data_IF_506782389397
#
_entry.id   IF_506782389397
#
_cell.length_a   1.000
_cell.length_b   1.000
_cell.length_c   1.000
_cell.angle_alpha   90.00
_cell.angle_beta   90.00
_cell.angle_gamma   90.00
#
_symmetry.space_group_name_H-M   'P 1'
#
loop_
_entity.id
_entity.type
_entity.pdbx_description
1 polymer ?
#
# COMPACT_ATOMS: atom_id res chain seq x y z
N UNK A 1 22.04 6.76 -60.21
CA UNK A 1 23.23 6.86 -60.77
C UNK A 1 24.07 6.20 -60.11
N UNK A 2 24.82 5.37 -60.47
CA UNK A 2 24.78 4.03 -59.59
C UNK A 2 26.70 4.33 -59.87
N UNK A 3 27.03 4.29 -57.85
CA UNK A 3 28.73 4.30 -58.26
C UNK A 3 29.51 2.71 -58.49
N UNK A 4 28.63 2.14 -59.48
CA UNK A 4 29.67 0.99 -59.93
C UNK A 4 30.45 1.47 -60.72
N UNK A 5 30.77 2.86 -60.83
CA UNK A 5 31.55 3.33 -62.39
C UNK A 5 33.10 3.30 -62.06
N UNK A 6 33.04 2.97 -60.77
CA UNK A 6 34.78 3.35 -59.51
C UNK A 6 35.27 2.20 -59.42
N UNK A 7 34.83 1.09 -59.81
CA UNK A 7 35.06 -0.24 -59.12
C UNK A 7 35.71 -0.33 -57.58
N UNK A 8 35.13 0.51 -57.00
CA UNK A 8 34.94 0.63 -55.29
C UNK A 8 33.82 -0.57 -54.99
N UNK A 9 34.37 -1.79 -54.24
CA UNK A 9 33.14 -2.86 -53.60
C UNK A 9 32.79 -1.60 -52.46
N UNK A 10 31.32 -2.08 -52.73
CA UNK A 10 30.32 -1.15 -51.65
C UNK A 10 30.08 -2.11 -50.56
N UNK A 11 30.34 -3.28 -50.51
CA UNK A 11 30.03 -4.36 -49.27
C UNK A 11 30.96 -3.86 -48.11
N UNK A 12 32.29 -3.36 -48.36
CA UNK A 12 32.70 -2.94 -47.01
C UNK A 12 31.81 -1.51 -46.16
N UNK A 13 32.08 -0.47 -47.17
CA UNK A 13 30.94 0.46 -46.45
C UNK A 13 29.28 0.70 -45.84
N UNK A 14 28.55 -0.47 -46.95
CA UNK A 14 27.70 -1.00 -45.88
C UNK A 14 27.72 -1.57 -44.87
N UNK A 15 28.50 -2.68 -44.91
CA UNK A 15 28.79 -2.69 -43.56
C UNK A 15 29.21 -2.14 -42.20
N UNK A 16 30.21 -1.33 -42.77
CA UNK A 16 30.91 -0.38 -42.05
C UNK A 16 29.02 0.65 -41.33
N UNK A 17 28.44 1.14 -42.31
CA UNK A 17 27.16 1.90 -41.99
C UNK A 17 26.34 0.69 -41.39
N UNK A 18 26.41 -0.44 -41.34
CA UNK A 18 25.16 -1.47 -40.57
C UNK A 18 25.90 -1.35 -39.44
N UNK A 19 27.40 -1.38 -39.17
CA UNK A 19 27.30 -1.50 -37.30
C UNK A 19 27.37 -0.35 -36.73
N UNK A 20 27.49 1.31 -37.76
CA UNK A 20 27.07 2.45 -37.35
C UNK A 20 25.83 2.37 -36.73
N UNK A 21 25.03 1.99 -37.46
CA UNK A 21 23.58 2.00 -37.09
C UNK A 21 23.05 1.42 -36.30
N UNK A 22 23.43 0.18 -36.11
CA UNK A 22 23.19 -0.75 -34.83
C UNK A 22 23.38 -0.17 -33.45
N UNK A 23 24.94 0.57 -33.45
CA UNK A 23 25.79 1.40 -32.24
C UNK A 23 24.46 2.47 -31.66
N UNK A 24 24.08 3.48 -32.73
CA UNK A 24 23.09 4.65 -32.53
C UNK A 24 21.44 3.76 -32.44
N UNK A 25 21.15 2.18 -32.76
CA UNK A 25 20.14 1.79 -32.34
C UNK A 25 19.84 1.38 -30.63
N UNK A 26 21.28 1.05 -30.40
CA UNK A 26 21.14 0.55 -29.07
C UNK A 26 21.39 1.42 -28.08
N UNK A 27 21.47 2.77 -28.76
CA UNK A 27 22.30 3.59 -27.94
C UNK A 27 20.73 4.53 -27.63
N UNK A 28 19.93 4.82 -28.66
CA UNK A 28 18.22 5.31 -28.51
C UNK A 28 17.59 4.42 -27.97
N UNK A 29 18.07 3.07 -27.91
CA UNK A 29 16.54 2.11 -27.48
C UNK A 29 15.37 2.51 -26.12
N UNK A 30 16.40 3.07 -25.27
CA UNK A 30 15.26 3.62 -24.41
C UNK A 30 14.78 4.74 -24.18
N UNK A 31 15.15 5.54 -25.68
CA UNK A 31 14.30 7.08 -25.76
C UNK A 31 12.99 6.38 -26.53
N UNK A 32 13.40 5.21 -27.46
CA UNK A 32 11.77 4.95 -27.83
C UNK A 32 11.09 4.08 -27.11
N UNK A 33 11.66 3.57 -26.10
CA UNK A 33 10.79 2.58 -25.51
C UNK A 33 9.45 3.76 -24.33
N UNK A 34 10.56 5.07 -24.10
CA UNK A 34 10.01 6.18 -23.60
C UNK A 34 8.90 6.76 -24.27
N UNK A 35 9.10 7.11 -25.50
CA UNK A 35 8.27 7.85 -26.58
C UNK A 35 7.08 7.01 -26.80
N UNK A 36 7.21 5.48 -27.19
CA UNK A 36 5.96 4.57 -26.92
C UNK A 36 5.15 4.45 -25.74
N UNK A 37 5.96 4.35 -24.68
CA UNK A 37 5.13 4.11 -23.19
C UNK A 37 4.62 5.57 -23.25
N UNK A 38 5.00 6.48 -23.30
CA UNK A 38 4.15 7.82 -22.79
C UNK A 38 3.03 7.72 -23.96
N UNK A 39 3.28 7.63 -25.43
CA UNK A 39 2.23 7.63 -26.19
C UNK A 39 1.38 7.02 -25.64
N UNK A 40 1.18 5.98 -25.36
CA UNK A 40 0.19 5.10 -25.05
C UNK A 40 -0.58 5.27 -23.43
N UNK A 41 0.01 5.22 -22.64
CA UNK A 41 -0.18 6.04 -21.85
C UNK A 41 -1.29 7.77 -21.68
N UNK A 42 -1.02 8.20 -23.07
CA UNK A 42 -1.46 9.53 -23.40
C UNK A 42 -2.79 9.17 -23.83
N UNK A 43 -2.76 8.10 -24.64
CA UNK A 43 -4.03 7.95 -25.51
C UNK A 43 -4.52 6.68 -24.30
N UNK A 44 -4.38 6.43 -23.44
CA UNK A 44 -5.11 5.54 -22.85
C UNK A 44 -5.95 5.60 -21.31
N UNK A 45 -5.12 7.28 -21.19
CA UNK A 45 -5.74 7.99 -20.24
C UNK A 45 -5.61 7.57 -18.57
N UNK A 46 -4.37 6.68 -18.92
CA UNK A 46 -4.50 5.83 -17.77
C UNK A 46 -3.80 6.43 -16.77
N UNK A 47 -3.51 7.99 -16.27
CA UNK A 47 -3.46 8.56 -15.50
C UNK A 47 -2.96 10.08 -15.69
N UNK A 48 -3.58 11.23 -14.94
CA UNK A 48 -3.12 12.09 -15.71
C UNK A 48 -2.67 13.16 -14.47
N UNK A 49 -2.49 14.56 -14.54
CA UNK A 49 -1.55 15.80 -13.85
C UNK A 49 -3.04 15.67 -12.69
N UNK A 50 -2.97 16.07 -11.58
CA UNK A 50 -3.50 15.83 -10.30
C UNK A 50 -4.08 14.56 -9.65
N UNK A 51 -3.94 13.22 -10.51
CA UNK A 51 -3.83 12.04 -9.50
C UNK A 51 -3.08 11.81 -8.65
N UNK A 52 -3.36 11.02 -7.96
CA UNK A 52 -2.11 10.28 -7.23
C UNK A 52 -2.14 8.66 -7.20
N UNK A 53 -1.15 8.42 -7.56
CA UNK A 53 -0.20 7.18 -7.78
C UNK A 53 0.49 6.58 -7.05
N UNK A 54 0.66 5.45 -7.47
CA UNK A 54 2.18 4.65 -7.22
C UNK A 54 2.74 3.84 -8.15
N UNK A 55 4.26 4.38 -8.44
CA UNK A 55 4.64 4.13 -9.50
C UNK A 55 5.93 3.27 -8.80
N UNK A 56 6.35 2.22 -9.04
CA UNK A 56 7.16 0.99 -8.34
C UNK A 56 7.43 1.53 -6.69
N UNK A 57 8.71 2.07 -6.16
CA UNK A 57 8.55 2.75 -5.23
C UNK A 57 7.57 4.01 -4.50
N UNK A 58 7.91 5.11 -5.89
CA UNK A 58 7.38 6.03 -5.79
C UNK A 58 5.60 6.14 -5.57
N UNK A 59 5.27 6.96 -4.86
CA UNK A 59 4.04 7.42 -4.35
C UNK A 59 4.07 9.11 -4.04
N UNK A 60 2.54 9.53 -5.10
CA UNK A 60 2.28 10.89 -4.87
C UNK A 60 1.76 11.42 -5.95
N UNK A 61 1.43 12.71 -6.12
CA UNK A 61 0.55 13.53 -6.95
C UNK A 61 1.77 13.67 -8.06
N UNK A 62 0.76 13.55 -9.46
CA UNK A 62 1.15 13.36 -10.66
C UNK A 62 1.27 15.15 -10.86
N UNK A 63 2.40 15.88 -11.06
CA UNK A 63 2.33 17.44 -11.61
C UNK A 63 2.61 17.59 -12.66
N UNK A 64 3.41 16.39 -13.63
CA UNK A 64 3.23 16.66 -15.03
C UNK A 64 3.49 15.12 -15.54
N UNK A 65 3.34 14.98 -16.90
CA UNK A 65 3.06 14.24 -17.58
C UNK A 65 3.71 14.67 -19.21
N UNK A 66 4.37 13.94 -19.44
CA UNK A 66 5.02 14.49 -21.51
C UNK A 66 5.31 13.08 -21.98
N UNK A 67 5.97 13.25 -23.07
CA UNK A 67 6.41 12.09 -24.02
C UNK A 67 7.35 10.70 -23.34
N UNK A 68 8.07 11.70 -22.40
CA UNK A 68 9.18 11.06 -21.99
C UNK A 68 9.07 10.29 -20.79
N UNK A 69 8.32 11.03 -19.67
CA UNK A 69 8.80 11.14 -18.25
C UNK A 69 7.83 11.43 -17.55
N UNK A 70 7.38 11.03 -16.46
CA UNK A 70 5.93 11.55 -15.23
C UNK A 70 6.76 12.49 -14.16
N UNK A 71 6.32 13.59 -13.63
CA UNK A 71 6.72 13.93 -12.46
C UNK A 71 5.64 13.42 -11.70
N UNK A 72 6.53 13.25 -10.47
CA UNK A 72 5.50 12.48 -9.38
C UNK A 72 5.90 13.96 -8.00
N UNK A 73 5.13 14.52 -7.25
CA UNK A 73 5.26 14.91 -5.81
C UNK A 73 4.51 14.02 -4.81
N UNK A 74 5.17 13.83 -4.08
CA UNK A 74 4.91 13.12 -2.82
C UNK A 74 5.04 13.85 -1.45
N UNK A 75 4.05 13.53 -0.54
CA UNK A 75 3.81 14.20 0.59
C UNK A 75 5.04 15.02 1.04
N UNK A 76 6.26 14.75 1.32
CA UNK A 76 7.12 15.10 1.97
C UNK A 76 7.59 16.38 1.14
N UNK A 77 7.08 16.87 -0.14
CA UNK A 77 7.37 17.72 -1.30
C UNK A 77 8.40 17.24 -2.18
N UNK A 78 8.83 16.12 -2.03
CA UNK A 78 10.23 15.62 -3.03
C UNK A 78 9.36 15.18 -4.40
N UNK A 79 10.08 15.62 -5.15
CA UNK A 79 9.54 15.61 -6.67
C UNK A 79 10.74 14.43 -7.45
N UNK A 80 9.61 13.28 -7.69
CA UNK A 80 10.36 12.63 -8.41
C UNK A 80 10.26 12.60 -9.95
N UNK A 81 11.28 12.08 -10.95
CA UNK A 81 11.23 12.18 -12.51
C UNK A 81 10.86 10.45 -12.85
N UNK A 82 10.20 10.37 -13.61
CA UNK A 82 10.11 9.03 -13.70
C UNK A 82 10.19 8.43 -14.99
N UNK A 83 11.25 7.77 -16.01
CA UNK A 83 11.40 7.52 -16.94
C UNK A 83 9.96 6.57 -17.31
N UNK A 84 9.86 6.66 -18.47
CA UNK A 84 8.06 5.89 -19.02
C UNK A 84 8.27 4.25 -19.27
N UNK A 85 9.82 4.50 -19.87
CA UNK A 85 10.12 2.92 -19.86
C UNK A 85 10.63 1.93 -18.76
N UNK A 86 10.60 2.88 -17.24
CA UNK A 86 10.80 2.06 -15.98
C UNK A 86 9.34 1.76 -15.63
N UNK A 87 8.37 2.17 -15.88
CA UNK A 87 6.82 2.21 -15.00
C UNK A 87 6.43 0.57 -16.09
N UNK A 88 6.48 -0.56 -14.66
CA UNK A 88 6.01 -1.69 -14.70
C UNK A 88 4.40 -1.71 -14.60
N UNK A 89 4.34 -1.02 -13.53
CA UNK A 89 2.99 -1.43 -12.67
C UNK A 89 2.57 0.45 -12.02
N UNK A 90 1.82 0.68 -12.34
CA UNK A 90 1.19 1.58 -11.64
C UNK A 90 -0.17 1.28 -11.31
N UNK A 91 -0.31 1.99 -10.07
CA UNK A 91 -1.45 1.83 -9.32
C UNK A 91 -1.80 3.29 -8.97
N UNK A 92 -3.49 3.59 -9.80
CA UNK A 92 -4.29 4.90 -9.94
C UNK A 92 -5.09 4.85 -8.81
N UNK A 93 -4.50 5.36 -7.51
CA UNK A 93 -5.45 5.56 -6.11
C UNK A 93 -6.72 6.70 -6.46
N UNK A 94 -6.83 7.46 -7.69
CA UNK A 94 -7.97 8.46 -7.76
C UNK A 94 -8.77 8.37 -9.05
N UNK A 95 -8.31 7.23 -9.84
CA UNK A 95 -9.09 7.48 -11.17
C UNK A 95 -10.49 7.00 -10.99
N UNK A 96 -11.46 7.85 -11.61
CA UNK A 96 -12.89 7.22 -11.59
C UNK A 96 -13.81 7.50 -10.22
N UNK A 97 -13.06 6.74 -8.95
CA UNK A 97 -13.70 6.96 -7.88
C UNK A 97 -12.11 6.25 -6.40
N UNK A 98 -12.51 6.55 -5.41
CA UNK A 98 -11.44 5.92 -4.53
C UNK A 98 -12.07 5.38 -3.03
N UNK A 99 -11.74 4.57 -2.49
CA UNK A 99 -12.33 3.69 -1.21
C UNK A 99 -11.30 3.80 -0.37
N UNK A 100 -12.60 3.95 0.91
CA UNK A 100 -12.16 3.82 2.22
C UNK A 100 -12.01 2.07 2.04
N UNK A 101 -10.79 1.42 2.51
CA UNK A 101 -10.80 0.38 3.56
C UNK A 101 -10.27 0.25 4.66
N UNK A 102 -11.39 0.05 5.90
CA UNK A 102 -10.82 0.49 6.66
C UNK A 102 -11.24 -1.10 8.04
N UNK A 103 -10.05 -1.54 8.01
CA UNK A 103 -10.31 -2.34 9.07
C UNK A 103 -10.00 -2.21 10.66
N UNK A 104 -10.86 -2.43 11.71
CA UNK A 104 -10.19 -2.28 12.89
C UNK A 104 -10.49 -4.13 13.77
N UNK A 105 -9.16 -4.26 14.49
CA UNK A 105 -9.48 -4.96 15.99
C UNK A 105 -9.90 -5.08 16.56
N UNK A 106 -10.86 -5.76 17.33
CA UNK A 106 -11.79 -6.09 18.80
C UNK A 106 -11.08 -7.01 19.35
N UNK A 107 -11.24 -6.64 21.04
CA UNK A 107 -11.07 -7.82 22.32
C UNK A 107 -11.77 -9.06 22.00
N UNK A 108 -10.95 -10.14 22.19
CA UNK A 108 -11.92 -11.64 22.05
C UNK A 108 -13.15 -11.28 22.91
N UNK A 109 -12.85 -10.58 24.23
CA UNK A 109 -14.19 -10.05 25.32
C UNK A 109 -15.36 -9.85 24.30
N UNK A 110 -15.23 -9.28 23.56
CA UNK A 110 -16.10 -8.48 22.79
C UNK A 110 -17.27 -8.91 22.08
N UNK A 111 -18.55 -8.66 21.88
CA UNK A 111 -19.66 -9.33 21.46
C UNK A 111 -19.08 -8.47 20.07
N UNK A 112 -19.07 -9.57 19.32
CA UNK A 112 -18.49 -9.26 17.64
C UNK A 112 -20.14 -8.72 17.16
N UNK A 113 -20.92 -9.41 17.18
CA UNK A 113 -22.15 -8.74 16.24
C UNK A 113 -22.85 -7.49 16.90
N UNK A 114 -22.92 -7.22 18.26
CA UNK A 114 -22.56 -5.67 18.56
C UNK A 114 -21.57 -4.66 17.89
N UNK A 115 -20.37 -5.75 18.07
CA UNK A 115 -19.27 -4.64 17.91
C UNK A 115 -19.82 -4.34 15.86
N UNK A 116 -20.32 -5.08 15.28
CA UNK A 116 -20.50 -5.00 13.68
C UNK A 116 -21.98 -4.19 13.08
N UNK A 117 -22.62 -4.01 13.96
CA UNK A 117 -23.67 -3.27 14.16
C UNK A 117 -23.52 -1.66 14.55
N UNK A 118 -22.49 -1.26 15.59
CA UNK A 118 -21.87 -0.29 15.96
C UNK A 118 -21.19 0.31 14.73
N UNK A 119 -20.30 -1.04 14.61
CA UNK A 119 -19.39 -0.23 13.32
C UNK A 119 -19.86 0.65 11.63
N UNK A 120 -21.27 -0.76 11.50
CA UNK A 120 -22.07 -0.21 10.10
C UNK A 120 -22.60 0.80 10.54
N UNK A 121 -23.57 0.98 11.51
CA UNK A 121 -24.13 2.27 12.18
C UNK A 121 -23.86 3.59 12.21
N UNK A 122 -22.26 3.63 12.68
CA UNK A 122 -21.73 4.66 12.00
C UNK A 122 -20.95 4.90 10.84
N UNK A 123 -20.71 4.10 10.31
CA UNK A 123 -20.34 4.18 8.97
C UNK A 123 -21.74 4.91 7.90
N UNK A 124 -22.96 4.18 8.40
CA UNK A 124 -24.25 5.06 7.95
C UNK A 124 -24.52 6.35 8.18
N UNK A 125 -24.35 6.87 9.28
CA UNK A 125 -23.95 7.80 9.82
C UNK A 125 -23.77 8.98 9.26
N UNK A 126 -22.08 8.32 8.84
CA UNK A 126 -21.26 9.06 7.93
C UNK A 126 -21.82 9.61 6.71
N UNK A 127 -22.30 8.55 5.92
CA UNK A 127 -22.93 8.76 4.82
C UNK A 127 -24.02 9.63 4.49
N UNK A 128 -25.01 9.64 5.72
CA UNK A 128 -26.13 10.49 5.87
C UNK A 128 -26.07 11.89 6.06
N UNK A 129 -24.18 12.10 6.76
CA UNK A 129 -24.13 13.65 7.46
C UNK A 129 -23.82 14.57 6.40
N UNK A 130 -24.64 15.79 6.10
CA UNK A 130 -24.60 16.51 5.05
C UNK A 130 -22.95 17.19 4.97
N UNK A 131 -22.48 17.13 5.74
CA UNK A 131 -20.87 17.44 5.65
C UNK A 131 -19.81 16.46 4.92
N UNK A 132 -20.61 15.46 4.70
CA UNK A 132 -19.92 14.32 4.20
C UNK A 132 -19.86 13.52 3.24
N UNK A 133 -21.59 13.15 3.12
CA UNK A 133 -22.11 12.63 1.86
C UNK A 133 -22.07 13.26 0.79
N UNK A 134 -21.40 14.22 0.45
CA UNK A 134 -21.39 14.92 -0.74
C UNK A 134 -20.13 13.99 -1.12
N UNK A 135 -18.76 13.64 -0.51
CA UNK A 135 -17.52 13.20 -0.94
C UNK A 135 -17.45 11.40 -0.67
N UNK A 136 -19.11 11.22 -0.66
CA UNK A 136 -19.24 9.59 -0.48
C UNK A 136 -20.09 9.08 -1.52
N UNK A 137 -19.58 8.33 -2.38
CA UNK A 137 -21.11 8.04 -3.29
C UNK A 137 -21.41 7.05 -3.89
N UNK A 138 -21.32 6.23 -2.37
CA UNK A 138 -22.45 4.78 -2.54
C UNK A 138 -21.90 4.45 -0.77
N UNK A 139 -23.10 3.49 -0.60
CA UNK A 139 -23.43 3.55 0.93
C UNK A 139 -21.56 2.60 1.55
N UNK A 140 -22.21 2.20 2.51
CA UNK A 140 -20.95 1.56 3.62
C UNK A 140 -21.41 -0.03 2.92
N UNK A 141 -20.30 -0.56 2.64
CA UNK A 141 -20.36 -2.37 2.37
C UNK A 141 -19.50 -2.81 4.08
N UNK A 142 -20.47 -3.51 4.72
CA UNK A 142 -20.09 -4.02 5.78
C UNK A 142 -19.31 -6.03 5.55
N UNK A 143 -17.85 -5.59 5.46
CA UNK A 143 -17.42 -7.23 5.18
C UNK A 143 -17.91 -8.39 6.17
N UNK A 144 -18.04 -8.19 7.50
CA UNK A 144 -17.96 -8.77 8.54
C UNK A 144 -16.79 -8.88 9.05
N UNK A 145 -16.35 -9.87 9.93
CA UNK A 145 -15.04 -10.59 10.77
C UNK A 145 -14.39 -11.45 9.16
N UNK A 146 -13.25 -10.63 8.99
CA UNK A 146 -12.18 -10.99 8.00
C UNK A 146 -10.91 -11.72 8.82
N UNK A 147 -10.93 -11.67 10.22
CA UNK A 147 -9.59 -12.37 9.89
C UNK A 147 -10.18 -12.75 11.67
N UNK A 148 -9.25 -13.60 12.59
CA UNK A 148 -8.92 -13.86 13.84
C UNK A 148 -7.41 -13.76 13.96
N UNK A 149 -7.14 -13.19 14.64
CA UNK A 149 -5.71 -12.96 14.85
C UNK A 149 -5.32 -12.91 16.34
N UNK A 150 -3.86 -13.51 16.38
CA UNK A 150 -3.99 -13.33 18.50
C UNK A 150 -4.03 -11.77 18.86
N UNK A 151 -4.15 -11.10 18.21
CA UNK A 151 -4.59 -9.52 18.78
C UNK A 151 -6.26 -9.47 19.36
N UNK A 152 -6.88 -10.12 18.72
CA UNK A 152 -8.50 -9.94 18.42
C UNK A 152 -8.74 -10.49 16.88
N UNK A 153 -9.83 -9.82 16.58
CA UNK A 153 -10.76 -9.84 15.94
C UNK A 153 -11.14 -9.24 15.37
N UNK A 154 -10.55 -9.05 13.36
CA UNK A 154 -10.44 -8.15 12.75
C UNK A 154 -12.08 -7.75 11.83
N UNK A 155 -12.64 -6.83 11.64
CA UNK A 155 -14.11 -6.27 11.03
C UNK A 155 -13.72 -5.62 10.28
N UNK A 156 -13.95 -5.61 8.75
CA UNK A 156 -14.04 -4.80 7.54
C UNK A 156 -14.61 -3.77 7.42
N UNK A 157 -14.47 -2.79 6.75
CA UNK A 157 -15.62 -2.13 6.09
C UNK A 157 -14.92 -1.32 4.94
N UNK A 158 -16.15 -1.38 3.63
CA UNK A 158 -15.72 -0.47 2.59
C UNK A 158 -16.43 1.01 2.56
N UNK A 159 -16.04 1.73 1.90
CA UNK A 159 -16.78 3.15 1.62
C UNK A 159 -16.35 4.14 0.54
N UNK A 160 -16.73 3.59 -0.64
CA UNK A 160 -16.68 4.33 -1.74
C UNK A 160 -16.87 5.47 -1.70
N UNK A 161 -15.83 6.34 -2.20
CA UNK A 161 -15.48 8.19 -2.23
C UNK A 161 -15.77 8.29 -3.07
N UNK A 162 -15.74 10.12 -3.33
CA UNK A 162 -14.92 10.68 -4.51
C UNK A 162 -13.18 10.70 -4.82
N UNK A 163 -12.64 10.64 -6.06
CA UNK A 163 -11.55 10.82 -6.47
C UNK A 163 -10.80 11.58 -5.19
N UNK A 164 -9.70 11.02 -4.60
CA UNK A 164 -8.51 11.46 -3.53
C UNK A 164 -9.26 11.61 -2.51
N UNK A 165 -10.66 11.29 -1.96
CA UNK A 165 -10.90 11.83 -0.65
C UNK A 165 -11.10 10.94 0.40
N UNK A 166 -11.08 9.62 0.22
CA UNK A 166 -10.92 8.67 0.70
C UNK A 166 -10.17 8.49 2.22
N UNK A 167 -8.73 9.60 1.82
CA UNK A 167 -7.94 9.67 3.01
C UNK A 167 -8.83 10.37 4.12
N UNK A 168 -9.30 11.79 3.69
CA UNK A 168 -9.97 12.66 5.01
C UNK A 168 -11.26 11.79 5.05
N UNK A 169 -11.95 11.00 4.37
CA UNK A 169 -13.26 10.52 4.92
C UNK A 169 -12.68 9.31 5.88
N UNK A 170 -11.69 8.80 5.30
CA UNK A 170 -10.97 7.52 6.50
C UNK A 170 -10.76 8.17 7.93
N UNK A 171 -10.19 8.98 8.10
CA UNK A 171 -9.64 9.81 9.05
C UNK A 171 -10.89 9.91 10.11
N UNK A 172 -12.18 11.02 9.32
CA UNK A 172 -13.37 10.90 10.17
C UNK A 172 -14.05 9.50 10.58
N UNK A 173 -14.19 8.79 9.44
CA UNK A 173 -14.50 7.59 10.23
C UNK A 173 -14.09 6.85 11.22
N UNK A 174 -12.27 6.81 10.93
CA UNK A 174 -11.78 6.49 12.49
C UNK A 174 -11.88 7.28 13.20
N UNK A 175 -12.02 8.52 13.92
CA UNK A 175 -12.62 8.86 14.92
C UNK A 175 -13.98 8.49 15.33
N UNK A 176 -14.99 8.71 14.32
CA UNK A 176 -15.94 8.52 14.70
C UNK A 176 -16.58 7.37 15.39
N UNK A 177 -15.59 5.70 14.76
CA UNK A 177 -15.45 4.45 15.08
C UNK A 177 -14.72 4.74 16.37
N UNK A 178 -13.82 5.36 16.63
CA UNK A 178 -13.59 5.06 18.52
C UNK A 178 -14.24 5.91 19.27
N UNK A 179 -14.71 6.78 19.09
CA UNK A 179 -15.94 7.48 19.73
C UNK A 179 -17.25 6.58 20.28
N UNK A 180 -17.51 5.73 19.48
CA UNK A 180 -18.37 5.20 19.33
C UNK A 180 -18.46 3.90 20.22
N UNK A 181 -16.94 3.10 19.58
CA UNK A 181 -16.74 1.98 20.39
C UNK A 181 -16.73 2.01 22.13
N UNK A 182 -16.21 3.08 22.35
CA UNK A 182 -15.71 4.02 23.61
C UNK A 182 -17.58 3.65 24.09
N UNK A 183 -18.22 4.57 24.24
CA UNK A 183 -19.94 4.65 24.32
C UNK A 183 -20.19 3.68 24.44
N UNK A 184 -20.36 2.18 23.95
CA UNK A 184 -20.61 1.36 23.55
C UNK A 184 -19.88 0.00 24.38
N UNK A 185 -18.48 0.38 25.35
CA UNK A 185 -17.73 -0.41 26.05
C UNK A 185 -17.00 -1.42 24.95
N UNK A 186 -17.04 -1.25 23.83
CA UNK A 186 -16.31 -2.03 22.89
C UNK A 186 -14.84 -1.47 22.48
N UNK A 187 -14.01 -3.10 23.35
CA UNK A 187 -12.76 -3.02 23.24
C UNK A 187 -12.28 -3.30 22.21
N UNK A 188 -11.21 -2.41 21.99
CA UNK A 188 -10.39 -2.47 20.85
C UNK A 188 -8.87 -3.65 21.44
N UNK A 189 -8.95 -4.38 20.12
CA UNK A 189 -7.69 -5.30 20.51
C UNK A 189 -6.50 -4.60 20.91
N UNK A 190 -5.89 -5.49 22.11
CA UNK A 190 -4.89 -5.00 22.24
C UNK A 190 -3.98 -6.10 22.63
N UNK A 191 -2.33 -5.72 22.26
CA UNK A 191 -1.47 -7.37 21.78
C UNK A 191 -1.17 -8.09 23.24
N UNK A 192 -1.84 -8.92 23.86
CA UNK A 192 -2.18 -9.84 25.13
C UNK A 192 -0.37 -10.60 24.94
N UNK A 193 0.11 -10.28 26.04
CA UNK A 193 1.89 -11.04 26.15
C UNK A 193 1.10 -11.49 26.98
N UNK A 194 0.97 -13.26 27.76
CA UNK A 194 1.05 -13.74 28.21
C UNK A 194 2.73 -14.27 28.81
N UNK A 195 2.90 -13.91 30.35
CA UNK A 195 4.21 -14.47 30.73
C UNK A 195 3.72 -15.94 31.51
N UNK A 196 4.47 -16.81 30.56
CA UNK A 196 4.15 -18.36 31.60
C UNK A 196 5.44 -18.16 32.76
N UNK A 197 5.27 -17.48 34.04
CA UNK A 197 6.22 -17.47 35.30
C UNK A 197 6.55 -19.14 35.66
N UNK A 198 7.29 -19.81 35.14
CA UNK A 198 7.92 -21.20 35.83
C UNK A 198 8.42 -20.96 36.89
N UNK A 199 7.52 -21.19 38.83
CA UNK A 199 8.06 -21.01 39.32
C UNK A 199 9.10 -22.36 39.70
N UNK A 200 10.56 -22.26 39.51
CA UNK A 200 11.18 -23.42 39.55
C UNK A 200 11.38 -22.77 41.41
N UNK A 201 10.67 -23.26 41.68
CA UNK A 201 11.08 -23.63 43.42
C UNK A 201 11.51 -25.17 42.97
N UNK A 202 12.71 -25.77 43.26
CA UNK A 202 12.84 -27.03 43.26
C UNK A 202 13.74 -27.16 42.89
N UNK A 203 15.37 -26.28 43.10
CA UNK A 203 16.50 -26.54 42.90
C UNK A 203 17.85 -26.33 43.66
N UNK A 204 17.37 -25.83 45.17
CA UNK A 204 18.66 -26.04 45.91
C UNK A 204 17.62 -26.30 47.48
N UNK A 205 17.56 -27.67 47.39
CA UNK A 205 17.46 -28.81 48.70
C UNK A 205 18.97 -29.14 48.54
N UNK A 206 20.06 -28.37 49.22
CA UNK A 206 21.51 -28.87 49.82
C UNK A 206 21.06 -28.93 51.10
N UNK A 207 20.08 -29.68 52.04
CA UNK A 207 20.14 -30.64 52.99
C UNK A 207 21.31 -30.88 53.69
N UNK A 208 22.48 -30.31 53.25
CA UNK A 208 23.58 -31.89 54.11
C UNK A 208 23.44 -32.21 55.13
N UNK A 209 23.25 -33.14 55.51
CA UNK A 209 23.30 -33.77 56.67
C UNK A 209 24.42 -34.46 57.12
N UNK A 210 25.38 -33.89 57.94
CA UNK A 210 26.47 -33.88 58.36
C UNK A 210 26.52 -35.04 59.59
N UNK A 211 26.56 -36.06 59.53
CA UNK A 211 26.17 -37.40 60.47
C UNK A 211 27.53 -37.35 61.68
N UNK A 212 26.89 -36.87 62.66
CA UNK A 212 28.45 -36.58 63.42
C UNK A 212 28.00 -38.11 64.03
N UNK A 213 29.07 -38.46 63.85
CA UNK A 213 29.78 -40.67 64.33
C UNK A 213 30.12 -40.32 65.85
N UNK A 214 29.19 -40.50 66.87
CA UNK A 214 29.48 -40.53 68.05
C UNK A 214 30.43 -42.23 68.71
N UNK A 215 31.71 -41.78 68.52
CA UNK A 215 32.07 -43.32 68.91
C UNK A 215 32.10 -43.29 70.62
N UNK A 216 31.83 -44.18 71.17
CA UNK A 216 32.23 -44.45 72.66
C UNK A 216 32.31 -46.33 72.52
N UNK A 217 33.75 -45.98 72.83
CA UNK A 217 34.02 -48.15 73.53
C UNK A 217 33.88 -49.08 72.87
#
# INVERSE_FOLDING_TARGET
MSLRFLDISIVPILAGAGVVGLTISFGAQTLIQDLVHGTVFLITDSFAVGDWVVIEDVEGRVEEVNLLYSRIRNLKGVLFTVPHHQIKILQNHTKDWSQVDYTVEVSYETDVDRALSVFEQVAKELHDDPNWSQLIVAPPQLFGVEEISHQGIKIRLLLPTQPGEHWMVNRELRRRVKIAFEREGIAIGIPKQSFLVQNSTNLFDISGKEGVGSRKK
#
